data_IF_018898095746
#
_entry.id   IF_018898095746
#
_cell.length_a   1.000
_cell.length_b   1.000
_cell.length_c   1.000
_cell.angle_alpha   90.00
_cell.angle_beta   90.00
_cell.angle_gamma   90.00
#
_symmetry.space_group_name_H-M   'P 1'
#
loop_
_entity.id
_entity.type
_entity.pdbx_description
1 polymer ?
#
# COMPACT_ATOMS: atom_id res chain seq x y z
N UNK A 1 -71.89 -28.92 -24.34
CA UNK A 1 -72.00 -27.54 -24.85
C UNK A 1 -69.92 -27.42 -23.63
N UNK A 2 -68.90 -27.80 -24.90
CA UNK A 2 -67.93 -27.52 -23.68
C UNK A 2 -67.58 -25.96 -24.24
N UNK A 3 -66.88 -25.37 -23.17
CA UNK A 3 -66.50 -23.63 -23.44
C UNK A 3 -65.08 -24.07 -23.17
N UNK A 4 -63.71 -24.51 -23.64
CA UNK A 4 -62.29 -24.63 -23.65
C UNK A 4 -62.18 -22.56 -23.17
N UNK A 5 -61.88 -23.00 -21.62
CA UNK A 5 -61.12 -21.48 -21.04
C UNK A 5 -59.77 -21.32 -21.77
N UNK A 6 -59.36 -20.78 -22.41
CA UNK A 6 -57.59 -20.64 -22.72
C UNK A 6 -57.20 -19.39 -22.40
N UNK A 7 -56.61 -20.03 -21.07
CA UNK A 7 -55.08 -18.94 -20.33
C UNK A 7 -54.51 -18.45 -21.35
N UNK A 8 -54.08 -17.05 -21.05
CA UNK A 8 -52.52 -17.17 -22.10
C UNK A 8 -51.65 -17.19 -21.04
N UNK A 9 -50.29 -17.92 -20.96
CA UNK A 9 -49.27 -18.09 -20.55
C UNK A 9 -48.13 -16.31 -21.23
N UNK A 10 -48.39 -15.92 -20.01
CA UNK A 10 -47.23 -14.37 -19.92
C UNK A 10 -46.11 -14.93 -19.72
N UNK A 11 -44.89 -15.07 -20.55
CA UNK A 11 -43.82 -15.81 -20.79
C UNK A 11 -43.12 -14.15 -20.21
N UNK A 12 -43.17 -14.11 -18.72
CA UNK A 12 -42.65 -13.14 -18.44
C UNK A 12 -40.41 -12.91 -18.47
N UNK A 13 -40.37 -12.73 -19.03
CA UNK A 13 -38.72 -12.30 -19.70
C UNK A 13 -38.10 -11.74 -18.72
N UNK A 14 -37.33 -11.94 -17.54
CA UNK A 14 -36.76 -11.04 -16.38
C UNK A 14 -35.55 -11.33 -17.12
N UNK A 15 -35.42 -9.98 -17.39
CA UNK A 15 -33.90 -9.11 -17.97
C UNK A 15 -33.31 -9.47 -16.41
N UNK A 16 -32.12 -10.18 -16.18
CA UNK A 16 -30.58 -9.99 -15.22
C UNK A 16 -30.24 -8.71 -15.97
N UNK A 17 -30.20 -7.95 -15.70
CA UNK A 17 -29.38 -6.79 -15.67
C UNK A 17 -28.49 -7.11 -14.37
N UNK A 18 -27.03 -8.23 -15.30
CA UNK A 18 -25.62 -8.10 -14.51
C UNK A 18 -25.09 -6.51 -13.97
N UNK A 19 -25.23 -6.41 -13.49
CA UNK A 19 -24.44 -5.53 -12.74
C UNK A 19 -23.23 -5.95 -12.41
N UNK A 20 -22.60 -5.20 -13.92
CA UNK A 20 -20.93 -5.46 -13.32
C UNK A 20 -20.54 -4.40 -12.45
N UNK A 21 -20.31 -4.75 -11.09
CA UNK A 21 -19.73 -3.17 -10.13
C UNK A 21 -18.69 -3.74 -10.30
N UNK A 22 -18.39 -2.86 -11.36
CA UNK A 22 -16.68 -2.24 -11.59
C UNK A 22 -16.83 -1.16 -10.85
N UNK A 23 -17.49 -1.03 -9.62
CA UNK A 23 -16.41 0.32 -8.85
C UNK A 23 -15.38 0.23 -9.10
N UNK A 24 -15.25 2.37 -9.30
CA UNK A 24 -13.96 2.65 -9.69
C UNK A 24 -13.10 2.29 -8.61
N UNK A 25 -12.08 1.60 -8.97
CA UNK A 25 -11.22 1.50 -7.84
C UNK A 25 -10.78 2.65 -6.82
N UNK A 26 -11.01 2.84 -5.93
CA UNK A 26 -10.55 3.50 -4.98
C UNK A 26 -9.25 3.74 -4.97
N UNK A 27 -8.59 5.21 -4.66
CA UNK A 27 -6.93 5.92 -4.55
C UNK A 27 -6.58 4.82 -3.15
N UNK A 28 -5.50 3.83 -3.49
CA UNK A 28 -4.62 3.13 -2.89
C UNK A 28 -2.82 3.68 -3.08
N UNK A 29 -2.44 2.88 -2.51
CA UNK A 29 -0.93 2.73 -2.57
C UNK A 29 -0.32 1.20 -1.99
N UNK A 30 0.54 0.86 -2.02
CA UNK A 30 1.31 -0.30 -1.82
C UNK A 30 1.61 -0.24 -1.05
N UNK A 31 1.68 -1.60 0.23
CA UNK A 31 2.02 -1.24 1.57
C UNK A 31 3.12 -1.40 2.02
N UNK A 32 3.77 -0.51 1.65
CA UNK A 32 5.09 -0.22 1.55
C UNK A 32 4.82 1.60 1.72
N UNK A 33 4.17 1.64 1.25
CA UNK A 33 3.74 3.35 1.83
C UNK A 33 2.64 4.08 2.74
N UNK A 34 3.38 3.31 3.85
CA UNK A 34 2.39 3.65 4.95
C UNK A 34 3.05 5.01 5.96
N UNK A 35 2.64 5.41 7.14
CA UNK A 35 3.29 6.32 7.80
C UNK A 35 4.35 6.03 8.63
N UNK A 36 5.07 6.32 8.96
CA UNK A 36 6.55 5.82 9.68
C UNK A 36 7.33 5.51 8.57
N UNK A 37 7.32 5.16 7.32
CA UNK A 37 7.85 4.79 6.67
C UNK A 37 9.36 4.85 6.34
N UNK A 38 10.72 4.67 6.55
CA UNK A 38 12.00 5.01 5.68
C UNK A 38 11.64 5.45 4.24
N UNK A 39 11.93 6.41 3.66
CA UNK A 39 12.28 6.64 2.16
C UNK A 39 13.92 6.62 1.61
N UNK A 40 14.61 5.55 0.99
CA UNK A 40 16.02 5.81 0.92
C UNK A 40 16.21 7.03 -0.11
N UNK A 41 17.42 7.81 1.53
CA UNK A 41 17.65 8.75 0.60
C UNK A 41 18.49 9.41 -0.85
N UNK A 42 18.42 10.61 -1.20
CA UNK A 42 19.87 11.10 -2.39
C UNK A 42 19.74 9.98 -3.24
N UNK A 43 18.61 9.83 -3.77
CA UNK A 43 18.14 9.06 -4.99
C UNK A 43 16.49 8.92 -5.59
N UNK A 44 16.56 8.37 -6.56
CA UNK A 44 14.68 8.28 -7.15
C UNK A 44 14.36 7.03 -6.55
N UNK A 45 13.47 7.42 -6.07
CA UNK A 45 12.08 6.13 -5.44
C UNK A 45 10.92 5.97 -6.31
N UNK A 46 10.79 4.89 -6.59
CA UNK A 46 9.10 4.60 -7.41
C UNK A 46 8.32 4.74 -6.24
N UNK A 47 7.35 5.33 -6.54
CA UNK A 47 5.67 5.31 -5.13
C UNK A 47 4.73 4.83 -6.70
N UNK A 48 3.96 3.79 -6.06
CA UNK A 48 2.92 3.21 -6.95
C UNK A 48 2.18 2.97 -5.92
N UNK A 49 0.91 2.30 -6.65
CA UNK A 49 -0.72 2.02 -6.34
C UNK A 49 -1.65 1.67 -7.47
N UNK A 50 -3.09 1.96 -7.42
CA UNK A 50 -4.09 1.79 -7.64
C UNK A 50 -5.04 2.53 -7.53
N UNK A 51 -6.11 2.71 -8.72
CA UNK A 51 -7.10 3.92 -9.20
C UNK A 51 -7.56 3.10 -9.79
N UNK A 52 -8.69 4.31 -10.25
CA UNK A 52 -9.60 4.28 -10.98
C UNK A 52 -9.18 4.30 -12.60
N UNK A 53 -9.30 3.72 -13.54
CA UNK A 53 -8.64 3.16 -15.03
C UNK A 53 -8.61 4.76 -15.41
N UNK A 54 -7.41 5.04 -16.19
CA UNK A 54 -7.67 6.20 -16.64
C UNK A 54 -7.32 7.38 -15.47
N UNK A 55 -7.31 7.60 -14.90
CA UNK A 55 -7.09 9.02 -13.63
C UNK A 55 -6.10 9.42 -13.84
N UNK A 56 -6.32 10.77 -13.33
CA UNK A 56 -4.94 11.46 -13.30
C UNK A 56 -4.49 11.48 -11.60
N UNK A 57 -3.32 11.38 -11.22
CA UNK A 57 -2.75 10.92 -10.03
C UNK A 57 -2.02 12.22 -10.23
N UNK A 58 -1.85 13.09 -8.93
CA UNK A 58 -1.06 14.18 -8.65
C UNK A 58 -0.37 13.52 -7.24
N UNK A 59 0.77 13.77 -6.88
CA UNK A 59 1.63 13.37 -5.82
C UNK A 59 2.46 15.00 -5.40
N UNK A 60 2.19 15.52 -4.17
CA UNK A 60 3.48 16.34 -4.06
C UNK A 60 3.87 15.74 -2.30
N UNK A 61 4.78 16.12 -2.19
CA UNK A 61 5.69 15.97 -1.12
C UNK A 61 6.35 17.07 -0.42
N UNK A 62 6.52 16.90 1.56
CA UNK A 62 6.63 18.46 2.13
C UNK A 62 8.18 18.63 1.78
N UNK A 63 9.23 17.81 0.67
CA UNK A 63 10.64 18.13 0.56
C UNK A 63 10.38 18.77 -0.55
N UNK A 64 9.26 19.23 -1.33
CA UNK A 64 9.25 20.19 -2.62
C UNK A 64 9.07 19.66 -4.00
N UNK A 65 9.49 18.11 -4.01
CA UNK A 65 8.60 17.02 -5.00
C UNK A 65 7.31 17.11 -5.17
N UNK A 66 7.39 17.15 -6.70
CA UNK A 66 5.72 16.94 -7.48
C UNK A 66 5.92 16.27 -8.91
N UNK A 67 4.89 15.07 -8.83
CA UNK A 67 4.78 14.22 -9.94
C UNK A 67 3.61 14.45 -9.91
N UNK A 68 3.12 13.74 -11.07
CA UNK A 68 1.59 13.36 -12.04
C UNK A 68 2.14 11.90 -13.05
N UNK A 69 0.56 11.20 -13.11
CA UNK A 69 1.10 10.15 -13.86
C UNK A 69 -0.47 10.39 -14.18
N UNK A 70 -0.97 8.87 -15.13
CA UNK A 70 -2.24 8.53 -15.29
C UNK A 70 -2.15 6.94 -15.16
N UNK A 71 -3.07 6.36 -14.62
CA UNK A 71 -3.45 5.01 -14.38
C UNK A 71 -3.53 4.03 -15.73
N UNK A 72 -3.23 3.23 -15.34
CA UNK A 72 -3.94 2.55 -17.00
C UNK A 72 -4.75 1.40 -17.00
N UNK A 73 -5.30 1.12 -17.68
CA UNK A 73 -6.68 -0.36 -18.19
C UNK A 73 -7.12 -1.19 -16.95
N UNK A 74 -5.68 -0.86 -16.18
CA UNK A 74 -5.74 -2.10 -14.78
C UNK A 74 -6.07 -0.88 -13.27
N UNK A 75 -6.23 0.35 -13.49
CA UNK A 75 -6.13 1.19 -12.32
C UNK A 75 -4.44 1.02 -11.95
N UNK A 76 -3.79 0.61 -12.72
CA UNK A 76 -2.28 0.73 -11.92
C UNK A 76 -1.59 2.09 -12.13
N UNK A 77 -0.50 2.54 -11.52
CA UNK A 77 -0.06 4.05 -11.60
C UNK A 77 1.17 3.44 -10.86
N UNK A 78 1.88 4.32 -11.57
CA UNK A 78 3.52 4.19 -10.77
C UNK A 78 4.72 6.04 -11.24
N UNK A 79 4.49 6.05 -10.32
CA UNK A 79 5.73 7.72 -10.69
C UNK A 79 6.64 7.71 -9.54
N UNK A 80 7.86 8.47 -10.11
CA UNK A 80 9.21 8.48 -9.90
C UNK A 80 9.25 9.71 -9.01
N UNK A 81 10.22 10.09 -7.90
CA UNK A 81 10.01 11.09 -7.10
C UNK A 81 11.85 10.96 -6.81
N UNK A 82 12.38 12.10 -6.52
CA UNK A 82 13.73 12.27 -6.02
C UNK A 82 13.80 12.42 -4.33
N UNK A 83 14.37 11.93 -3.78
CA UNK A 83 14.16 12.11 -2.14
C UNK A 83 15.95 13.18 -2.11
N UNK A 84 15.93 13.85 -0.98
CA UNK A 84 16.81 14.55 -0.48
C UNK A 84 17.72 13.67 0.58
N UNK A 85 19.12 13.99 0.84
CA UNK A 85 19.74 13.93 1.77
C UNK A 85 19.32 13.73 2.88
N UNK A 86 19.22 12.64 3.94
CA UNK A 86 18.84 12.59 5.20
C UNK A 86 19.25 14.00 5.83
N UNK A 87 17.96 14.41 6.98
CA UNK A 87 17.93 15.93 7.40
C UNK A 87 17.21 15.60 8.52
N UNK A 88 17.08 14.65 9.38
CA UNK A 88 16.07 14.27 10.72
C UNK A 88 14.65 14.74 11.10
N UNK A 89 14.02 15.10 9.51
CA UNK A 89 12.83 16.00 9.67
C UNK A 89 11.81 14.91 9.15
N UNK A 90 10.41 14.87 10.09
CA UNK A 90 9.57 13.96 9.62
C UNK A 90 8.53 14.96 8.48
N UNK A 91 8.83 14.10 7.15
CA UNK A 91 7.84 14.48 5.76
C UNK A 91 6.88 13.68 5.65
N UNK A 92 5.75 14.23 4.69
CA UNK A 92 4.64 13.84 4.64
C UNK A 92 4.83 13.94 2.94
N UNK A 93 3.53 12.82 2.43
CA UNK A 93 3.62 12.82 1.47
C UNK A 93 1.75 12.80 0.87
N UNK A 94 1.46 13.38 0.03
CA UNK A 94 0.03 13.88 -0.33
C UNK A 94 -0.45 12.97 -2.01
N UNK A 95 -0.87 12.29 -1.97
CA UNK A 95 -1.35 11.58 -3.27
C UNK A 95 -2.82 11.78 -3.59
N UNK A 96 -2.97 12.19 -4.56
CA UNK A 96 -4.89 12.67 -5.05
C UNK A 96 -5.36 11.94 -6.01
N UNK A 97 -6.57 11.71 -6.54
CA UNK A 97 -7.04 11.45 -7.79
C UNK A 97 -8.80 11.80 -7.28
N UNK A 98 -8.81 12.67 -8.43
CA UNK A 98 -10.48 13.09 -8.32
C UNK A 98 -10.77 13.82 -7.29
N UNK A 99 -11.28 13.48 -6.28
CA UNK A 99 -11.85 13.24 -5.23
C UNK A 99 -10.87 13.13 -4.05
N UNK A 100 -10.52 11.61 -4.40
CA UNK A 100 -10.10 10.97 -3.76
C UNK A 100 -8.26 11.55 -2.76
N UNK A 101 -8.18 11.44 -1.43
CA UNK A 101 -6.84 11.57 -1.16
C UNK A 101 -6.21 11.13 -0.02
N UNK A 102 -5.01 11.01 0.08
CA UNK A 102 -4.44 9.86 0.70
C UNK A 102 -3.22 10.51 1.45
N UNK A 103 -2.81 10.44 2.59
CA UNK A 103 -1.57 11.30 3.06
C UNK A 103 -0.47 10.19 4.19
N UNK A 104 0.53 9.95 3.53
CA UNK A 104 1.63 9.24 4.19
C UNK A 104 2.48 10.09 4.97
N UNK A 105 2.58 9.84 6.48
CA UNK A 105 2.81 10.99 7.62
C UNK A 105 4.42 10.69 8.15
N UNK A 106 4.64 11.26 8.80
CA UNK A 106 6.21 10.42 9.08
C UNK A 106 7.26 10.05 8.66
N UNK A 107 7.57 10.49 7.80
CA UNK A 107 8.09 9.75 6.46
C UNK A 107 9.55 10.29 7.11
N UNK A 108 10.85 9.67 7.09
CA UNK A 108 11.95 9.55 7.49
C UNK A 108 13.21 9.54 6.03
N UNK A 109 14.08 10.42 5.81
CA UNK A 109 14.97 9.62 4.96
C UNK A 109 16.08 9.48 5.43
N UNK A 110 16.45 8.15 4.57
CA UNK A 110 17.50 7.40 5.37
C UNK A 110 17.93 6.47 4.57
N UNK A 111 18.80 5.24 5.02
CA UNK A 111 19.31 4.36 4.52
C UNK A 111 18.05 2.73 4.66
N UNK A 112 17.93 2.02 3.18
CA UNK A 112 16.65 1.31 3.21
C UNK A 112 17.49 -0.38 3.12
N UNK A 113 17.25 -0.62 4.11
CA UNK A 113 17.96 -2.44 3.92
C UNK A 113 16.96 -3.47 3.93
N UNK A 114 16.99 -4.23 2.48
CA UNK A 114 16.61 -5.50 2.22
C UNK A 114 17.01 -6.63 3.23
N UNK A 115 16.30 -6.94 4.35
CA UNK A 115 16.84 -8.33 5.31
C UNK A 115 15.79 -9.34 4.42
N UNK A 116 16.65 -10.47 4.09
CA UNK A 116 16.02 -11.12 3.49
C UNK A 116 16.66 -12.67 3.76
N UNK A 117 16.52 -13.76 3.54
CA UNK A 117 17.23 -15.12 4.32
C UNK A 117 16.27 -16.36 4.92
N UNK A 118 16.54 -17.12 5.23
CA UNK A 118 15.52 -18.33 6.04
C UNK A 118 15.22 -18.08 7.49
N UNK A 119 15.09 -19.20 8.25
CA UNK A 119 14.68 -19.07 9.39
C UNK A 119 15.63 -18.46 10.61
N UNK A 120 16.48 -18.35 10.05
CA UNK A 120 17.59 -17.02 11.19
C UNK A 120 17.33 -15.48 10.79
N UNK A 121 16.65 -15.29 9.83
CA UNK A 121 16.06 -13.96 9.04
C UNK A 121 14.89 -13.80 9.80
N UNK A 122 13.86 -14.76 10.51
CA UNK A 122 12.50 -14.52 10.85
C UNK A 122 13.01 -15.10 13.01
N UNK A 123 14.52 -15.23 13.36
CA UNK A 123 14.23 -15.52 14.54
C UNK A 123 14.16 -14.36 15.34
N UNK A 124 13.60 -13.96 16.45
CA UNK A 124 13.14 -12.82 17.00
C UNK A 124 14.20 -12.96 17.81
N UNK A 125 14.68 -12.25 18.71
CA UNK A 125 15.96 -11.89 19.92
C UNK A 125 15.64 -12.66 20.87
N UNK A 126 14.00 -12.51 21.07
CA UNK A 126 13.97 -13.55 22.13
C UNK A 126 13.69 -15.02 21.85
N UNK A 127 14.23 -15.25 21.10
CA UNK A 127 14.01 -16.90 20.30
C UNK A 127 12.99 -17.42 19.93
N UNK A 128 12.84 -18.57 19.79
CA UNK A 128 11.47 -19.73 19.55
C UNK A 128 11.13 -20.50 21.33
N UNK A 129 10.22 -20.49 21.34
CA UNK A 129 9.50 -21.29 22.25
C UNK A 129 10.65 -22.19 22.35
N UNK A 130 11.02 -23.02 21.62
CA UNK A 130 11.87 -24.50 21.58
C UNK A 130 12.94 -24.01 21.37
N UNK A 131 13.98 -22.75 21.09
CA UNK A 131 15.05 -22.77 21.18
C UNK A 131 16.03 -21.85 22.29
N UNK A 132 14.67 -21.26 22.68
CA UNK A 132 15.41 -19.75 23.73
C UNK A 132 15.66 -18.77 22.95
N UNK A 133 16.25 -17.92 23.67
CA UNK A 133 16.49 -16.75 23.38
C UNK A 133 17.89 -16.86 23.25
N UNK A 134 17.80 -15.45 22.27
CA UNK A 134 19.76 -15.21 21.13
C UNK A 134 20.70 -14.74 22.77
N UNK A 135 21.49 -15.22 23.29
CA UNK A 135 22.38 -14.73 24.17
C UNK A 135 22.59 -13.17 24.18
N UNK A 136 22.48 -12.75 24.81
CA UNK A 136 22.61 -11.37 25.87
C UNK A 136 21.10 -10.77 25.22
N UNK A 137 19.96 -11.76 24.96
CA UNK A 137 18.51 -10.79 24.47
C UNK A 137 18.03 -10.42 25.83
N UNK A 138 18.09 -10.65 26.62
CA UNK A 138 17.78 -10.10 28.33
C UNK A 138 17.96 -8.23 27.90
N UNK A 139 19.14 -7.98 28.06
CA UNK A 139 19.90 -7.15 28.31
C UNK A 139 19.74 -5.59 26.88
N UNK A 140 19.57 -7.22 25.39
CA UNK A 140 19.49 -5.78 24.49
C UNK A 140 18.12 -5.42 23.86
N UNK A 141 16.97 -6.62 24.54
CA UNK A 141 15.76 -6.20 24.00
C UNK A 141 14.78 -4.90 25.27
N UNK A 142 15.50 -4.51 25.86
CA UNK A 142 15.07 -3.45 27.11
C UNK A 142 15.88 -2.23 26.24
N UNK A 143 17.21 -2.18 25.83
CA UNK A 143 17.85 -1.41 25.58
C UNK A 143 17.61 -0.83 23.85
N UNK A 144 16.88 -1.83 23.05
CA UNK A 144 16.53 -1.24 22.03
C UNK A 144 15.66 -0.14 21.39
N UNK A 145 16.07 0.83 22.13
CA UNK A 145 15.46 2.46 22.01
C UNK A 145 15.72 3.06 20.47
N UNK A 146 15.34 2.99 19.60
CA UNK A 146 16.52 3.57 18.16
C UNK A 146 15.18 4.08 17.74
N UNK A 147 14.07 5.21 17.65
CA UNK A 147 13.18 5.89 17.12
C UNK A 147 13.65 5.73 15.55
N UNK A 148 14.22 6.30 15.37
CA UNK A 148 14.79 6.38 13.52
C UNK A 148 14.78 5.25 12.89
N UNK A 149 15.25 3.89 13.60
CA UNK A 149 15.30 2.35 13.35
C UNK A 149 13.78 2.07 13.17
N UNK A 150 13.22 1.96 11.64
CA UNK A 150 12.01 1.53 11.56
C UNK A 150 11.85 -0.01 10.65
N UNK A 151 11.07 -1.22 11.21
CA UNK A 151 10.45 -1.86 10.21
C UNK A 151 9.48 -2.05 9.69
N UNK A 152 9.43 -3.06 8.31
CA UNK A 152 8.62 -3.29 7.34
C UNK A 152 8.93 -5.03 7.13
N UNK A 153 7.56 -5.99 7.77
CA UNK A 153 7.77 -6.96 7.41
C UNK A 153 6.95 -7.40 6.15
N UNK A 154 6.95 -7.83 5.38
CA UNK A 154 6.73 -8.32 3.94
C UNK A 154 5.61 -9.79 4.17
N UNK A 155 4.65 -9.35 4.31
CA UNK A 155 3.66 -10.70 4.56
C UNK A 155 4.36 -12.28 3.91
N UNK A 156 3.62 -12.97 4.19
CA UNK A 156 4.09 -14.56 3.20
C UNK A 156 2.52 -14.73 2.84
N UNK A 157 1.99 -14.69 1.62
CA UNK A 157 0.97 -15.10 0.99
C UNK A 157 1.03 -16.49 1.09
#
# INVERSE_FOLDING_TARGET
MNTHFKVPIILLTVLIISCDSNKPGKLSLASLFQDQMVAQQDTFINVWGWSTENSKINLKTSWGEQAAALSDSTGSWNLKLRTPKVDHQLHKMIVKSGRDSLIVKDILMGEVWLASGQSNMEMPVKGFKSEGPVDSAEEEIPNAKFPEIRMFTVGRK
#
